data_IF_801382435311
#
_entry.id   IF_801382435311
#
_cell.length_a   1.000
_cell.length_b   1.000
_cell.length_c   1.000
_cell.angle_alpha   90.00
_cell.angle_beta   90.00
_cell.angle_gamma   90.00
#
_symmetry.space_group_name_H-M   'P 1'
#
loop_
_entity.id
_entity.type
_entity.pdbx_description
1 polymer ?
#
# COMPACT_ATOMS: atom_id res chain seq x y z
N UNK A 1 5.04 -29.80 -7.68
CA UNK A 1 5.83 -28.78 -6.87
C UNK A 1 5.31 -27.38 -7.11
N UNK A 2 4.69 -26.39 -6.51
CA UNK A 2 4.67 -25.43 -7.42
C UNK A 2 5.58 -24.15 -6.58
N UNK A 3 6.58 -23.61 -7.79
CA UNK A 3 7.15 -22.90 -7.96
C UNK A 3 6.82 -21.74 -7.08
N UNK A 4 6.94 -20.95 -6.08
CA UNK A 4 5.90 -20.22 -5.27
C UNK A 4 7.08 -19.07 -6.39
N UNK A 5 6.73 -18.30 -7.10
CA UNK A 5 7.36 -17.40 -7.94
C UNK A 5 6.71 -15.69 -6.92
N UNK A 6 7.83 -15.53 -6.14
CA UNK A 6 8.30 -14.28 -5.16
C UNK A 6 8.31 -13.72 -6.05
N UNK A 7 7.27 -12.49 -6.53
CA UNK A 7 7.42 -10.91 -7.03
C UNK A 7 8.54 -10.27 -6.37
N UNK A 8 9.60 -9.41 -7.04
CA UNK A 8 10.97 -8.92 -6.69
C UNK A 8 10.18 -7.83 -5.54
N UNK A 9 10.61 -7.53 -4.23
CA UNK A 9 10.29 -6.87 -3.43
C UNK A 9 10.18 -5.46 -4.48
N UNK A 10 8.78 -4.67 -3.17
CA UNK A 10 8.58 -3.17 -3.64
C UNK A 10 9.55 -2.43 -3.49
N UNK A 11 9.98 -1.46 -4.06
CA UNK A 11 10.95 -0.75 -4.55
C UNK A 11 10.49 0.83 -3.57
N UNK A 12 10.99 1.12 -2.42
CA UNK A 12 10.60 2.54 -1.44
C UNK A 12 10.77 3.53 -1.70
N UNK A 13 10.48 4.90 -2.08
CA UNK A 13 11.21 5.74 -2.33
C UNK A 13 11.82 6.52 -1.20
N UNK A 14 13.26 7.64 -1.15
CA UNK A 14 13.80 7.57 -0.21
C UNK A 14 13.16 8.93 0.59
N UNK A 15 12.23 9.43 0.03
CA UNK A 15 11.05 10.32 0.71
C UNK A 15 10.14 9.86 1.19
N UNK A 16 9.70 8.69 1.07
CA UNK A 16 8.76 7.82 1.66
C UNK A 16 9.09 6.90 3.05
N UNK A 17 10.67 6.69 2.74
CA UNK A 17 11.30 6.38 4.03
C UNK A 17 11.64 7.26 5.16
N UNK A 18 11.87 8.18 4.74
CA UNK A 18 12.35 9.64 5.30
C UNK A 18 10.95 9.83 6.40
N UNK A 19 9.55 9.97 5.66
CA UNK A 19 8.80 10.48 6.08
C UNK A 19 8.31 9.46 7.62
N UNK A 20 8.18 7.32 6.35
CA UNK A 20 8.10 7.04 8.04
C UNK A 20 8.70 6.71 9.15
N UNK A 21 10.14 7.80 8.89
CA UNK A 21 10.92 7.44 9.82
C UNK A 21 10.34 8.54 10.93
N UNK A 22 10.28 9.94 10.37
CA UNK A 22 9.94 10.99 11.13
C UNK A 22 8.48 10.62 12.23
N UNK A 23 7.74 9.83 11.48
CA UNK A 23 6.61 9.90 11.77
C UNK A 23 6.54 8.31 12.53
N UNK A 24 7.44 7.91 13.13
CA UNK A 24 7.35 6.57 13.81
C UNK A 24 6.70 5.31 13.02
N UNK A 25 6.76 5.19 11.67
CA UNK A 25 6.27 4.40 11.21
C UNK A 25 6.89 3.46 10.49
N UNK A 26 8.03 3.80 9.81
CA UNK A 26 9.57 3.20 9.30
C UNK A 26 9.38 1.41 9.21
N UNK A 27 9.62 1.33 10.71
CA UNK A 27 9.32 -0.28 11.12
C UNK A 27 8.44 -1.31 10.10
N UNK A 28 6.80 -0.83 10.22
CA UNK A 28 6.57 -1.04 9.78
C UNK A 28 5.78 -1.37 8.02
N UNK A 29 6.94 -0.19 7.68
CA UNK A 29 6.49 0.28 5.82
C UNK A 29 6.71 -1.09 5.21
N UNK A 30 7.68 -1.67 5.74
CA UNK A 30 8.40 -3.49 4.54
C UNK A 30 7.54 -4.16 4.66
N UNK A 31 6.60 -4.47 5.88
CA UNK A 31 5.60 -5.43 6.19
C UNK A 31 4.36 -5.17 5.07
N UNK A 32 4.10 -3.70 5.36
CA UNK A 32 3.00 -3.33 4.85
C UNK A 32 3.46 -3.31 2.91
N UNK A 33 4.42 -3.02 2.64
CA UNK A 33 4.70 -3.60 1.25
C UNK A 33 4.25 -4.93 1.06
N UNK A 34 5.40 -5.60 1.45
CA UNK A 34 5.08 -7.18 1.46
C UNK A 34 3.12 -7.16 1.39
N UNK A 35 2.83 -7.04 2.43
CA UNK A 35 1.47 -7.24 2.45
C UNK A 35 0.43 -6.88 1.16
N UNK A 36 0.97 -5.67 1.12
CA UNK A 36 0.02 -5.01 -0.31
C UNK A 36 0.72 -5.43 -1.23
N UNK A 37 1.73 -6.29 -2.13
CA UNK A 37 2.14 -7.04 -2.95
C UNK A 37 1.25 -8.13 -3.36
N UNK A 38 0.84 -9.26 -1.50
CA UNK A 38 0.49 -10.23 -1.59
C UNK A 38 -1.30 -9.86 -2.20
N UNK A 39 -2.11 -8.98 -1.26
CA UNK A 39 -3.04 -8.60 -1.65
C UNK A 39 -4.03 -8.64 -3.07
N UNK A 40 -2.76 -7.43 -3.67
CA UNK A 40 -2.95 -7.39 -4.97
C UNK A 40 -1.65 -7.67 -6.12
N UNK A 41 -1.71 -8.86 -5.64
CA UNK A 41 -0.91 -9.75 -6.18
C UNK A 41 -1.04 -10.05 -7.82
N UNK A 42 -2.20 -9.13 -8.28
CA UNK A 42 -3.07 -9.46 -9.84
C UNK A 42 -2.73 -7.97 -10.50
N UNK A 43 -2.51 -6.69 -9.80
CA UNK A 43 -2.44 -5.47 -10.06
C UNK A 43 -0.84 -5.58 -11.21
N UNK A 44 -1.65 -4.56 -12.34
CA UNK A 44 -0.59 -4.51 -13.22
C UNK A 44 0.62 -3.69 -13.08
N UNK A 45 0.64 -3.00 -12.13
CA UNK A 45 1.74 -2.62 -10.98
C UNK A 45 1.67 -1.82 -9.73
N UNK A 46 2.68 -1.85 -8.78
CA UNK A 46 2.49 -1.56 -7.70
C UNK A 46 3.52 -0.12 -7.39
N UNK A 47 3.13 0.94 -6.77
CA UNK A 47 4.24 1.50 -6.59
C UNK A 47 3.85 2.13 -5.07
N UNK A 48 4.93 3.01 -4.46
CA UNK A 48 4.88 3.49 -3.40
C UNK A 48 5.28 4.98 -3.21
N UNK A 49 4.27 6.25 -2.70
CA UNK A 49 4.79 7.36 -2.97
C UNK A 49 4.01 8.13 -1.43
N UNK A 50 4.19 9.37 -1.59
CA UNK A 50 3.88 10.50 -0.52
C UNK A 50 2.51 11.27 -1.55
N UNK A 51 1.63 11.68 -0.76
CA UNK A 51 0.89 12.20 -1.69
C UNK A 51 -0.02 13.10 0.00
N UNK A 52 -0.08 14.44 -0.63
CA UNK A 52 -0.38 15.77 0.25
C UNK A 52 -2.25 15.69 0.26
N UNK A 53 -2.59 15.54 1.77
CA UNK A 53 -4.24 15.59 1.25
C UNK A 53 -4.50 17.26 1.37
N UNK A 54 -5.10 17.62 0.15
CA UNK A 54 -5.43 19.06 -0.15
C UNK A 54 -6.51 19.32 0.47
N UNK A 55 -6.97 19.05 1.92
CA UNK A 55 -8.16 19.15 2.38
C UNK A 55 -7.66 19.69 3.81
N UNK A 56 -6.38 19.13 4.54
CA UNK A 56 -5.86 19.33 5.18
C UNK A 56 -4.44 19.64 5.60
N UNK A 57 -3.73 20.57 5.65
CA UNK A 57 -2.55 21.03 5.21
C UNK A 57 -1.81 20.37 6.19
N UNK A 58 -0.77 20.12 5.65
CA UNK A 58 0.38 19.09 5.99
C UNK A 58 0.39 17.92 6.86
N UNK A 59 -1.01 17.11 5.98
CA UNK A 59 -1.61 15.75 6.13
C UNK A 59 -1.13 14.86 5.37
N UNK A 60 0.08 13.88 5.22
CA UNK A 60 0.76 14.03 4.18
C UNK A 60 0.60 11.73 4.29
N UNK A 61 0.21 11.19 3.41
CA UNK A 61 0.13 9.83 3.41
C UNK A 61 1.37 9.06 2.86
N UNK A 62 1.67 8.06 2.95
CA UNK A 62 2.10 6.90 2.10
C UNK A 62 1.25 6.34 1.70
N UNK A 63 0.75 6.33 0.14
CA UNK A 63 0.19 5.82 -0.65
C UNK A 63 0.69 4.62 -1.26
N UNK A 64 0.31 3.13 -1.38
CA UNK A 64 0.16 2.23 -2.13
C UNK A 64 -0.66 2.35 -3.60
N UNK A 65 -0.32 3.16 -4.67
CA UNK A 65 -1.09 2.88 -5.63
C UNK A 65 -0.90 1.90 -6.74
N UNK A 66 -2.02 1.13 -6.78
CA UNK A 66 -1.78 -0.26 -7.42
C UNK A 66 -2.98 -0.03 -9.12
N UNK A 67 -2.54 -0.22 -9.78
CA UNK A 67 -2.78 -0.61 -11.31
C UNK A 67 -3.93 -1.81 -11.36
N UNK A 68 -4.88 -1.63 -11.24
CA UNK A 68 -5.99 -2.23 -10.95
C UNK A 68 -6.81 -2.82 -12.08
N UNK A 69 -6.42 -2.04 -13.79
CA UNK A 69 -6.74 -2.39 -14.89
C UNK A 69 -7.31 -3.94 -15.07
N UNK A 70 -8.46 -4.24 -15.32
CA UNK A 70 -8.87 -5.92 -15.08
C UNK A 70 -9.33 -6.46 -14.15
N UNK A 71 -9.61 -5.62 -13.01
CA UNK A 71 -10.11 -6.35 -11.81
C UNK A 71 -11.47 -5.83 -11.73
N UNK A 72 -12.11 -6.82 -11.18
CA UNK A 72 -13.95 -6.59 -11.72
C UNK A 72 -14.05 -5.45 -10.32
N UNK A 73 -15.28 -4.91 -10.15
CA UNK A 73 -16.00 -4.20 -8.99
C UNK A 73 -15.34 -4.66 -7.51
N UNK A 74 -16.12 -6.39 -7.77
CA UNK A 74 -15.99 -7.15 -6.54
C UNK A 74 -15.04 -7.32 -6.02
N UNK A 75 -13.71 -7.83 -6.83
CA UNK A 75 -12.61 -8.17 -6.60
C UNK A 75 -12.52 -6.87 -6.38
N UNK A 76 -12.18 -5.44 -6.28
CA UNK A 76 -11.66 -4.65 -6.10
C UNK A 76 -12.08 -4.51 -4.00
N UNK A 77 -13.48 -4.40 -4.30
CA UNK A 77 -14.10 -4.06 -2.78
C UNK A 77 -13.30 -5.24 -1.87
N UNK A 78 -13.04 -6.17 -2.72
CA UNK A 78 -12.87 -7.65 -1.82
C UNK A 78 -11.82 -7.39 -1.44
N UNK A 79 -10.40 -7.00 -2.12
CA UNK A 79 -9.24 -6.72 -2.12
C UNK A 79 -8.94 -5.49 -1.17
N UNK A 80 -9.59 -4.38 -1.06
CA UNK A 80 -9.43 -3.20 -0.54
C UNK A 80 -9.84 -3.79 0.94
N UNK A 81 -11.06 -4.47 1.16
CA UNK A 81 -11.28 -5.51 2.90
C UNK A 81 -10.00 -6.40 2.96
N UNK A 82 -9.51 -6.50 2.45
CA UNK A 82 -8.56 -7.50 2.49
C UNK A 82 -7.10 -7.07 3.23
N UNK A 83 -7.15 -5.44 2.75
CA UNK A 83 -5.72 -5.07 2.78
C UNK A 83 -5.95 -4.36 3.80
N UNK A 84 -7.43 -3.66 4.39
CA UNK A 84 -7.62 -2.97 5.62
C UNK A 84 -7.51 -4.01 6.78
N UNK A 85 -8.19 -4.85 6.34
CA UNK A 85 -8.03 -5.88 7.78
C UNK A 85 -6.52 -6.56 7.58
N UNK A 86 -5.72 -6.70 7.01
CA UNK A 86 -4.21 -6.88 7.26
C UNK A 86 -3.08 -6.11 7.80
N UNK A 87 -3.66 -4.57 7.31
CA UNK A 87 -3.10 -3.74 7.80
C UNK A 87 -3.25 -3.64 9.30
N UNK A 88 -4.22 -3.80 9.75
CA UNK A 88 -4.50 -3.51 11.40
C UNK A 88 -4.01 -4.89 12.21
N UNK A 89 -3.60 -5.92 11.20
CA UNK A 89 -2.90 -7.12 11.96
C UNK A 89 -0.99 -6.62 11.66
N UNK A 90 -0.57 -5.71 10.88
CA UNK A 90 0.42 -5.62 10.69
C UNK A 90 1.32 -3.97 11.53
N UNK A 91 -0.07 -2.80 11.66
CA UNK A 91 0.73 -1.63 11.92
C UNK A 91 -0.52 -1.42 13.39
N UNK A 92 -0.41 -0.59 13.94
CA UNK A 92 -1.19 -0.41 15.37
C UNK A 92 -2.10 0.60 14.75
N UNK A 93 -3.32 0.68 15.24
CA UNK A 93 -4.55 1.41 14.99
C UNK A 93 -4.05 3.25 15.15
N UNK A 94 -3.34 3.21 16.05
CA UNK A 94 -2.08 5.07 16.46
C UNK A 94 -1.74 5.07 15.04
N UNK A 95 -1.58 4.46 13.91
CA UNK A 95 -0.27 4.42 12.99
C UNK A 95 -0.96 4.36 11.78
N UNK A 96 -2.22 3.59 11.48
CA UNK A 96 -2.43 2.84 10.23
C UNK A 96 -2.95 3.99 9.73
N UNK A 97 -3.54 5.40 9.55
CA UNK A 97 -3.95 6.22 9.09
C UNK A 97 -2.98 7.24 8.25
N UNK A 98 -1.38 6.75 8.30
CA UNK A 98 -0.42 6.95 7.58
C UNK A 98 -0.19 6.42 6.19
N UNK A 99 -0.89 5.38 5.84
CA UNK A 99 -0.79 3.99 5.01
C UNK A 99 -2.51 3.99 4.29
N UNK A 100 -2.58 4.00 2.97
CA UNK A 100 -3.44 4.00 1.89
C UNK A 100 -3.68 3.40 1.21
N UNK A 101 -4.72 2.48 0.41
CA UNK A 101 -4.37 1.91 -0.83
C UNK A 101 -4.54 3.35 -2.17
N UNK A 102 -4.07 3.11 -2.98
CA UNK A 102 -4.49 4.30 -3.89
C UNK A 102 -5.04 3.29 -4.97
N UNK A 103 -6.39 3.46 -5.78
CA UNK A 103 -6.95 2.18 -6.79
C UNK A 103 -6.95 2.73 -8.00
N UNK A 104 -6.34 2.97 -9.06
CA UNK A 104 -6.44 3.38 -10.46
C UNK A 104 -6.25 2.14 -11.44
N UNK A 105 -7.05 3.33 -12.31
CA UNK A 105 -7.04 1.87 -13.52
C UNK A 105 -6.77 2.62 -15.07
N UNK A 106 -5.38 1.76 -15.56
CA UNK A 106 -5.00 2.37 -16.49
C UNK A 106 -5.77 2.16 -18.05
N UNK A 107 -6.75 3.32 -18.82
CA UNK A 107 -7.17 2.89 -19.67
C UNK A 107 -6.54 2.37 -20.86
#
# INVERSE_FOLDING_TARGET
MSVSSTAPPLTLPADVVAFAAENGVADYLPRIAEMTQQVFSHAASISVLLQDDPDIADNRTIVFEMDVAGFEVEQLVAAQHRWTAALFQHCPATHVHFFVPGLWASA
#
